data_IF_859392414781
#
_entry.id   IF_859392414781
#
_cell.length_a   1.000
_cell.length_b   1.000
_cell.length_c   1.000
_cell.angle_alpha   90.00
_cell.angle_beta   90.00
_cell.angle_gamma   90.00
#
_symmetry.space_group_name_H-M   'P 1'
#
loop_
_entity.id
_entity.type
_entity.pdbx_description
1 polymer ?
#
# COMPACT_ATOMS: atom_id res chain seq x y z
N UNK A 1 0.75 -11.57 -22.68
CA UNK A 1 -0.10 -11.08 -21.95
C UNK A 1 -1.59 -10.48 -22.38
N UNK A 2 -2.35 -11.80 -23.55
CA UNK A 2 -3.59 -11.73 -23.88
C UNK A 2 -4.55 -11.82 -22.75
N UNK A 3 -3.85 -12.62 -21.72
CA UNK A 3 -5.11 -13.23 -20.59
C UNK A 3 -5.53 -11.79 -19.85
N UNK A 4 -4.43 -11.19 -19.04
CA UNK A 4 -4.24 -9.78 -17.68
C UNK A 4 -5.69 -8.84 -18.43
N UNK A 5 -6.11 -8.86 -19.38
CA UNK A 5 -7.27 -8.35 -19.08
C UNK A 5 -8.72 -8.73 -18.88
N UNK A 6 -8.62 -10.20 -18.98
CA UNK A 6 -10.13 -10.93 -18.20
C UNK A 6 -9.50 -11.22 -17.24
N UNK A 7 -8.54 -11.10 -16.29
CA UNK A 7 -8.15 -11.21 -14.74
C UNK A 7 -8.82 -9.63 -13.76
N UNK A 8 -9.68 -10.20 -13.51
CA UNK A 8 -10.01 -9.02 -12.34
C UNK A 8 -8.91 -8.09 -11.93
N UNK A 9 -7.51 -8.32 -12.21
CA UNK A 9 -6.74 -7.86 -11.32
C UNK A 9 -5.74 -6.50 -11.93
N UNK A 10 -5.58 -5.49 -11.12
CA UNK A 10 -5.48 -4.07 -11.40
C UNK A 10 -3.90 -3.93 -11.26
N UNK A 11 -3.17 -3.49 -11.99
CA UNK A 11 -3.99 -2.49 -12.97
C UNK A 11 -3.92 -3.65 -14.45
N UNK A 12 -4.71 -3.57 -15.27
CA UNK A 12 -4.71 -4.05 -16.36
C UNK A 12 -3.94 -3.98 -17.66
N UNK A 13 -3.59 -2.54 -18.27
CA UNK A 13 -2.99 -2.60 -19.80
C UNK A 13 -1.34 -1.98 -19.36
N UNK A 14 -1.50 -1.42 -18.23
CA UNK A 14 -0.87 0.01 -18.11
C UNK A 14 -0.43 0.59 -16.31
N UNK A 15 0.75 0.21 -15.53
CA UNK A 15 0.67 0.60 -14.41
C UNK A 15 1.45 2.11 -14.55
N UNK A 16 0.69 2.92 -14.27
CA UNK A 16 1.03 4.11 -14.11
C UNK A 16 1.55 4.68 -12.84
N UNK A 17 2.76 5.23 -13.32
CA UNK A 17 3.82 5.95 -11.93
C UNK A 17 3.79 7.29 -11.51
N UNK A 18 3.05 7.70 -10.19
CA UNK A 18 3.32 9.49 -9.90
C UNK A 18 4.44 9.38 -9.28
N UNK A 19 5.56 10.26 -9.44
CA UNK A 19 6.41 10.91 -8.70
C UNK A 19 5.94 11.99 -7.65
N UNK A 20 5.92 12.01 -6.45
CA UNK A 20 6.13 13.34 -5.94
C UNK A 20 7.21 13.78 -4.81
N UNK A 21 7.68 14.41 -4.71
CA UNK A 21 8.57 15.69 -3.63
C UNK A 21 8.03 15.74 -2.94
N UNK A 22 8.13 14.86 -1.18
CA UNK A 22 8.12 15.62 -0.17
C UNK A 22 8.77 16.23 0.59
N UNK A 23 9.91 17.08 -0.10
CA UNK A 23 10.98 17.67 0.56
C UNK A 23 12.00 16.41 1.52
N UNK A 24 12.84 17.75 2.07
CA UNK A 24 13.98 17.13 2.81
C UNK A 24 14.53 15.91 2.08
N UNK A 25 14.87 15.73 0.85
CA UNK A 25 15.29 14.97 0.57
C UNK A 25 14.16 12.74 0.46
N UNK A 26 13.19 12.74 0.25
CA UNK A 26 12.20 11.86 0.27
C UNK A 26 11.29 12.39 -0.87
N UNK A 27 11.32 11.24 -1.83
CA UNK A 27 10.25 11.27 -2.75
C UNK A 27 9.09 10.00 -2.68
N UNK A 28 8.16 10.18 -3.04
CA UNK A 28 7.21 8.91 -3.44
C UNK A 28 6.95 8.52 -4.69
N UNK A 29 6.94 7.31 -4.85
CA UNK A 29 6.27 6.85 -5.77
C UNK A 29 5.21 6.29 -6.33
N UNK A 30 3.66 6.50 -6.65
CA UNK A 30 2.65 5.85 -6.38
C UNK A 30 2.42 5.08 -7.86
N UNK A 31 1.83 3.77 -7.96
CA UNK A 31 1.05 3.66 -8.81
C UNK A 31 0.07 2.76 -8.03
N UNK A 32 -0.76 2.19 -9.02
CA UNK A 32 -2.23 1.55 -8.80
C UNK A 32 -2.10 -0.20 -8.63
N UNK A 33 -2.89 -1.11 -7.67
CA UNK A 33 -3.31 -1.91 -7.49
C UNK A 33 -4.39 -2.44 -7.04
N UNK A 34 -5.13 -3.06 -7.33
CA UNK A 34 -6.39 -4.00 -6.68
C UNK A 34 -7.01 -4.99 -7.67
N UNK A 35 -8.55 -5.05 -7.26
CA UNK A 35 -9.03 -6.39 -7.69
C UNK A 35 -10.91 -6.17 -7.90
N UNK A 36 -11.05 -6.36 -9.06
CA UNK A 36 -12.82 -5.79 -9.14
C UNK A 36 -12.79 -4.11 -9.12
N UNK A 37 -12.21 -3.65 -9.73
CA UNK A 37 -11.70 -1.76 -9.88
C UNK A 37 -11.79 -1.39 -8.29
N UNK A 38 -11.25 -1.96 -7.26
CA UNK A 38 -11.04 -1.47 -5.78
C UNK A 38 -10.04 -1.27 -6.27
N UNK A 39 -9.83 -0.19 -6.92
CA UNK A 39 -7.96 0.25 -6.89
C UNK A 39 -7.67 0.96 -5.57
N UNK A 40 -6.22 0.84 -5.30
CA UNK A 40 -5.83 1.76 -4.14
C UNK A 40 -4.59 2.29 -4.77
N UNK A 41 -3.94 3.39 -4.29
CA UNK A 41 -2.62 3.60 -4.16
C UNK A 41 -2.00 2.74 -3.36
N UNK A 42 -0.69 2.13 -4.24
CA UNK A 42 0.56 1.43 -3.67
C UNK A 42 1.61 2.14 -3.28
N UNK A 43 2.68 2.55 -3.14
CA UNK A 43 3.69 3.22 -2.62
C UNK A 43 5.33 3.05 -2.29
N UNK A 44 5.79 3.20 -3.14
CA UNK A 44 7.74 3.31 -3.20
C UNK A 44 7.99 4.69 -2.48
N UNK A 45 8.44 4.54 -1.55
CA UNK A 45 9.52 6.08 -1.15
C UNK A 45 10.88 5.63 -1.00
N UNK A 46 11.14 6.86 -1.76
CA UNK A 46 12.95 7.12 -2.18
C UNK A 46 13.64 8.07 -1.28
N UNK A 47 14.67 7.71 -0.98
CA UNK A 47 15.37 8.70 0.11
C UNK A 47 16.63 9.04 -0.05
N UNK A 48 17.09 9.67 -0.13
CA UNK A 48 18.64 10.27 -0.09
C UNK A 48 19.54 10.07 0.68
N UNK A 49 20.59 9.54 1.00
CA UNK A 49 21.64 8.93 2.20
C UNK A 49 22.40 10.38 1.95
N UNK A 50 22.41 10.66 3.48
CA UNK A 50 23.70 11.51 3.89
C UNK A 50 25.23 11.10 3.05
N UNK A 51 25.87 10.01 2.82
CA UNK A 51 26.50 9.10 2.47
C UNK A 51 26.82 9.18 0.54
N UNK A 52 25.45 9.71 0.18
CA UNK A 52 25.47 10.06 -1.16
C UNK A 52 25.02 8.38 -1.54
N UNK A 53 23.88 8.53 -2.51
CA UNK A 53 23.38 7.91 -3.18
C UNK A 53 21.74 7.47 -2.54
N UNK A 54 20.77 6.33 -2.80
CA UNK A 54 19.22 6.69 -2.80
C UNK A 54 19.18 5.27 -1.80
N UNK A 55 18.34 5.47 -0.50
CA UNK A 55 17.53 4.39 -0.17
C UNK A 55 16.05 4.43 -0.69
N UNK A 56 15.24 3.25 -1.09
CA UNK A 56 14.33 2.50 -1.43
C UNK A 56 13.69 1.33 -0.61
N UNK A 57 11.99 2.28 0.03
CA UNK A 57 11.46 1.31 0.64
C UNK A 57 10.09 1.06 -0.17
N UNK A 58 9.85 0.26 0.04
CA UNK A 58 8.81 -0.68 -0.44
C UNK A 58 8.37 -0.69 -1.75
N UNK A 59 9.50 -1.38 -2.62
CA UNK A 59 9.29 -0.69 -3.74
C UNK A 59 8.36 -0.92 -4.66
N UNK A 60 7.34 -0.45 -5.49
CA UNK A 60 6.83 -0.88 -6.81
C UNK A 60 7.32 -1.44 -7.98
N UNK A 61 6.13 -1.84 -8.72
CA UNK A 61 6.64 -2.61 -9.94
C UNK A 61 7.60 -1.74 -10.51
N UNK A 62 8.67 -1.76 -11.15
CA UNK A 62 9.48 -1.79 -11.89
C UNK A 62 9.28 -1.14 -13.28
N UNK A 63 8.49 -0.12 -13.54
CA UNK A 63 7.64 -0.04 -14.79
C UNK A 63 9.01 1.06 -15.49
N UNK A 64 9.45 1.37 -16.99
CA UNK A 64 10.08 1.77 -17.51
C UNK A 64 9.96 3.13 -17.18
N UNK A 65 8.11 3.88 -17.11
CA UNK A 65 8.08 5.22 -16.30
C UNK A 65 8.79 4.89 -15.04
N UNK A 66 8.31 4.43 -14.08
CA UNK A 66 9.42 4.27 -12.65
C UNK A 66 10.73 4.50 -12.67
N UNK A 67 11.19 3.38 -13.34
CA UNK A 67 12.71 3.70 -14.01
C UNK A 67 13.38 4.87 -14.61
N UNK A 68 12.68 5.35 -15.13
CA UNK A 68 12.90 6.55 -15.42
C UNK A 68 12.67 7.86 -14.60
N UNK A 69 11.28 7.67 -14.17
CA UNK A 69 11.59 9.07 -12.76
C UNK A 69 12.62 8.73 -11.44
N UNK A 70 13.10 7.31 -11.90
CA UNK A 70 13.85 6.91 -9.99
C UNK A 70 15.34 7.48 -11.24
N UNK A 71 15.51 7.48 -12.16
CA UNK A 71 16.97 7.81 -13.10
C UNK A 71 17.37 9.27 -12.96
N UNK A 72 16.54 9.60 -12.74
CA UNK A 72 16.60 11.14 -12.49
C UNK A 72 17.26 11.97 -11.22
N UNK A 73 16.58 10.64 -10.09
CA UNK A 73 16.85 10.92 -8.54
C UNK A 73 18.73 10.49 -8.55
N UNK A 74 19.07 8.75 -9.34
CA UNK A 74 20.06 8.43 -9.06
C UNK A 74 21.21 9.60 -9.90
N UNK A 75 21.05 9.98 -11.06
CA UNK A 75 21.84 11.07 -11.87
C UNK A 75 22.71 12.11 -10.77
N UNK A 76 21.28 12.49 -10.01
CA UNK A 76 21.26 13.90 -9.17
C UNK A 76 22.04 13.36 -7.47
N UNK A 77 21.45 12.08 -7.16
CA UNK A 77 22.29 11.65 -5.92
C UNK A 77 23.07 10.73 -5.66
N UNK A 78 23.26 9.94 -6.81
CA UNK A 78 23.79 8.91 -7.00
C UNK A 78 23.50 7.52 -6.71
N UNK A 79 23.95 6.36 -6.91
CA UNK A 79 22.86 4.80 -6.98
C UNK A 79 22.01 4.70 -6.14
N UNK A 80 21.19 3.75 -6.40
CA UNK A 80 20.34 3.30 -5.17
C UNK A 80 21.67 1.97 -4.35
N UNK A 81 21.11 1.96 -3.64
CA UNK A 81 22.51 1.93 -2.28
C UNK A 81 21.67 0.42 -1.26
N UNK A 82 20.67 1.06 -1.22
CA UNK A 82 19.32 -0.59 -0.16
C UNK A 82 18.14 -0.33 -0.49
N UNK A 83 17.95 -1.29 -1.25
CA UNK A 83 15.92 -1.53 -1.16
C UNK A 83 15.55 -2.41 -0.16
N UNK A 84 14.32 -1.75 0.31
CA UNK A 84 13.69 -2.45 1.89
C UNK A 84 12.52 -3.11 1.54
N UNK A 85 11.99 -4.42 0.95
CA UNK A 85 11.42 -5.16 1.25
C UNK A 85 10.44 -5.23 2.43
N UNK A 86 9.57 -4.40 3.09
CA UNK A 86 9.22 -4.52 4.22
C UNK A 86 8.16 -5.05 5.13
N UNK A 87 7.34 -5.69 4.00
CA UNK A 87 6.18 -6.27 4.44
C UNK A 87 6.33 -7.78 3.93
N UNK A 88 5.59 -9.15 4.40
CA UNK A 88 5.64 -10.10 4.30
C UNK A 88 4.40 -10.10 2.82
N UNK A 89 3.32 -9.20 2.61
CA UNK A 89 2.32 -9.59 2.07
C UNK A 89 2.76 -9.44 0.34
N UNK A 90 2.06 -10.25 -0.16
CA UNK A 90 1.90 -10.39 -1.75
C UNK A 90 2.26 -9.64 -3.05
N UNK A 91 1.04 -8.49 -2.41
CA UNK A 91 1.08 -7.44 -3.17
C UNK A 91 2.17 -6.57 -3.43
N UNK A 92 3.04 -6.64 -1.78
CA UNK A 92 4.74 -5.89 -2.39
C UNK A 92 5.52 -6.53 -2.44
N UNK A 93 5.72 -7.58 -3.26
CA UNK A 93 6.67 -8.34 -3.47
C UNK A 93 7.38 -7.41 -4.78
N UNK A 94 9.21 -7.38 -3.84
CA UNK A 94 9.65 -6.37 -4.75
C UNK A 94 10.93 -7.29 -5.91
N UNK A 95 11.01 -8.45 -5.67
CA UNK A 95 11.73 -9.34 -6.69
C UNK A 95 12.52 -8.57 -8.27
N UNK A 96 11.47 -8.72 -9.15
CA UNK A 96 11.46 -7.43 -10.44
C UNK A 96 12.07 -6.74 -10.12
N UNK A 97 11.39 -5.50 -9.00
CA UNK A 97 12.32 -4.96 -9.08
C UNK A 97 13.72 -4.60 -8.25
N UNK A 98 13.87 -5.31 -7.44
CA UNK A 98 15.48 -5.81 -6.92
C UNK A 98 16.67 -5.85 -8.20
N UNK A 99 15.92 -6.72 -8.97
CA UNK A 99 17.23 -7.17 -10.08
C UNK A 99 17.14 -5.92 -11.31
N UNK A 100 16.38 -4.74 -11.33
CA UNK A 100 16.91 -3.57 -11.85
C UNK A 100 18.10 -2.77 -11.71
N UNK A 101 18.34 -3.34 -9.84
CA UNK A 101 19.27 -2.54 -8.76
C UNK A 101 20.28 -3.89 -8.57
N UNK A 102 21.19 -4.71 -9.72
CA UNK A 102 21.94 -5.41 -8.40
C UNK A 102 23.07 -5.24 -7.79
N UNK A 103 23.84 -3.58 -7.94
CA UNK A 103 24.33 -3.55 -6.68
C UNK A 103 24.00 -3.04 -5.54
N UNK A 104 22.59 -2.98 -5.69
CA UNK A 104 21.87 -2.65 -4.16
C UNK A 104 21.82 -3.58 -3.34
N UNK A 105 21.90 -3.38 -1.90
CA UNK A 105 21.75 -4.55 -1.12
C UNK A 105 20.12 -4.62 -1.21
N UNK A 106 19.69 -5.67 -1.12
CA UNK A 106 18.14 -5.74 -0.89
C UNK A 106 17.76 -6.73 0.04
N UNK A 107 17.43 -6.21 1.33
CA UNK A 107 17.16 -6.68 2.14
C UNK A 107 15.39 -7.14 2.75
N UNK A 108 14.70 -8.10 3.22
CA UNK A 108 13.56 -8.45 2.83
C UNK A 108 13.25 -8.74 4.94
N UNK A 109 11.95 -8.59 4.91
CA UNK A 109 11.16 -9.31 6.20
C UNK A 109 11.36 -10.93 6.19
N UNK A 110 12.04 -11.91 7.28
CA UNK A 110 12.49 -12.61 6.91
C UNK A 110 10.83 -13.83 6.96
N UNK A 111 10.18 -13.48 7.21
CA UNK A 111 8.45 -13.84 7.36
C UNK A 111 7.92 -14.25 6.03
N UNK A 112 8.35 -14.08 4.95
CA UNK A 112 8.25 -13.75 3.83
C UNK A 112 7.24 -14.26 3.50
N UNK A 113 5.67 -14.36 3.07
CA UNK A 113 3.93 -15.29 2.66
C UNK A 113 4.77 -16.03 1.76
N UNK A 114 4.20 -17.15 1.79
CA UNK A 114 4.45 -18.01 1.09
C UNK A 114 3.11 -18.98 1.21
N UNK A 115 2.13 -19.38 -0.02
CA UNK A 115 0.81 -20.21 -0.01
C UNK A 115 1.09 -21.12 -1.24
N UNK A 116 0.38 -22.42 -1.23
CA UNK A 116 0.18 -23.09 0.01
C UNK A 116 0.60 -23.78 1.05
N UNK A 117 2.51 -23.59 0.10
CA UNK A 117 3.24 -24.17 1.82
C UNK A 117 4.18 -23.15 1.80
N UNK A 118 5.34 -22.77 2.48
CA UNK A 118 6.35 -22.43 3.43
C UNK A 118 7.32 -22.65 2.37
N UNK A 119 7.55 -21.92 1.47
CA UNK A 119 8.44 -21.94 0.41
C UNK A 119 9.50 -21.03 1.11
N UNK A 120 11.03 -21.24 0.69
CA UNK A 120 12.40 -20.86 1.18
C UNK A 120 12.26 -19.52 0.51
N UNK A 121 12.62 -18.68 0.56
CA UNK A 121 12.84 -17.15 0.04
C UNK A 121 13.35 -17.08 -1.76
N UNK A 122 14.38 -18.47 -2.22
CA UNK A 122 14.79 -18.48 -3.27
C UNK A 122 14.14 -19.01 -4.10
N UNK A 123 12.68 -19.59 -3.68
CA UNK A 123 11.55 -19.85 -4.59
C UNK A 123 10.50 -19.16 -4.50
N UNK A 124 10.86 -17.74 -4.06
CA UNK A 124 9.74 -16.64 -3.62
C UNK A 124 9.80 -15.50 -5.19
N UNK A 125 10.33 -16.23 -6.53
CA UNK A 125 10.91 -14.78 -6.83
C UNK A 125 11.83 -13.66 -6.33
N UNK A 126 12.40 -13.92 -5.61
CA UNK A 126 13.62 -13.17 -4.56
C UNK A 126 15.00 -13.29 -5.41
N UNK A 127 15.80 -12.15 -5.69
CA UNK A 127 17.03 -12.40 -6.12
C UNK A 127 17.42 -13.04 -5.49
N UNK A 128 19.22 -14.10 -5.81
CA UNK A 128 19.30 -14.85 -4.82
C UNK A 128 20.18 -14.27 -4.05
N UNK A 129 20.72 -12.65 -4.25
CA UNK A 129 21.57 -12.00 -3.34
C UNK A 129 20.99 -11.02 -2.05
N UNK A 130 19.29 -11.48 -1.61
CA UNK A 130 18.69 -10.83 -1.09
C UNK A 130 19.14 -11.70 0.37
N UNK A 131 18.66 -10.47 1.54
CA UNK A 131 19.55 -10.58 2.93
C UNK A 131 18.19 -10.37 3.82
N UNK A 132 18.24 -11.79 4.79
CA UNK A 132 17.26 -11.29 6.12
C UNK A 132 17.10 -9.81 6.58
N UNK A 133 16.41 -8.86 6.96
CA UNK A 133 16.28 -7.77 7.14
C UNK A 133 16.64 -8.12 8.64
N UNK A 134 17.51 -7.21 9.75
CA UNK A 134 17.39 -7.62 11.00
C UNK A 134 16.05 -7.17 11.89
N UNK A 135 15.90 -7.31 12.86
CA UNK A 135 15.14 -7.37 13.43
C UNK A 135 14.55 -5.67 13.82
N UNK A 136 15.97 -5.52 14.36
CA UNK A 136 15.93 -3.80 15.33
C UNK A 136 17.12 -2.90 14.58
N UNK A 137 17.36 -1.94 14.29
CA UNK A 137 18.35 -1.20 14.51
C UNK A 137 19.72 -1.49 15.80
N UNK A 138 19.27 -2.30 17.37
CA UNK A 138 19.76 -2.69 17.68
C UNK A 138 20.54 -3.85 17.32
N UNK A 139 20.07 -4.71 16.58
CA UNK A 139 20.69 -5.92 16.41
C UNK A 139 21.41 -6.00 15.02
N UNK A 140 21.61 -4.53 14.80
CA UNK A 140 22.65 -4.14 13.56
C UNK A 140 21.86 -3.62 13.10
N UNK A 141 23.02 -2.15 12.55
CA UNK A 141 22.36 -1.36 11.78
C UNK A 141 22.99 -1.29 10.31
N UNK A 142 22.28 -1.82 9.03
CA UNK A 142 23.26 -1.38 7.90
C UNK A 142 23.27 -0.37 7.23
N UNK A 143 22.07 0.52 7.71
CA UNK A 143 22.21 2.31 6.75
C UNK A 143 22.76 3.09 7.84
N UNK A 144 23.27 2.80 8.86
CA UNK A 144 24.31 3.72 9.49
C UNK A 144 23.20 5.32 10.03
N UNK A 145 23.63 5.97 10.16
CA UNK A 145 23.01 7.00 10.46
C UNK A 145 21.98 7.74 10.53
N UNK A 146 21.98 7.58 9.57
CA UNK A 146 20.61 7.98 8.42
C UNK A 146 19.23 7.13 8.50
N UNK A 147 19.24 5.91 9.57
CA UNK A 147 18.11 5.32 9.68
C UNK A 147 18.18 4.61 11.36
N UNK A 148 17.04 4.92 12.04
CA UNK A 148 16.94 3.76 12.70
C UNK A 148 15.54 3.05 12.75
N UNK A 149 15.23 2.01 12.35
CA UNK A 149 14.16 0.64 12.36
C UNK A 149 13.90 -0.31 13.33
N UNK A 150 12.37 -0.79 12.85
CA UNK A 150 12.15 -1.80 14.14
C UNK A 150 11.44 -2.57 13.19
N UNK A 151 11.42 -3.68 13.35
CA UNK A 151 10.13 -4.82 12.78
C UNK A 151 8.86 -5.09 13.57
N UNK A 152 7.84 -4.68 13.59
CA UNK A 152 6.72 -5.15 14.35
C UNK A 152 6.25 -6.72 13.84
N UNK A 153 6.32 -7.41 14.41
CA UNK A 153 6.08 -9.22 14.13
C UNK A 153 4.88 -9.58 15.10
N UNK A 154 3.70 -9.94 14.53
CA UNK A 154 3.06 -10.59 14.82
C UNK A 154 2.89 -12.01 14.46
N UNK A 155 2.17 -12.71 15.12
CA UNK A 155 1.59 -14.31 14.69
C UNK A 155 0.61 -14.41 15.20
N UNK A 156 -0.32 -14.41 14.07
CA UNK A 156 -1.79 -14.02 14.26
C UNK A 156 -2.93 -16.04 14.25
N UNK A 157 -1.39 -16.72 13.51
CA UNK A 157 -2.02 -18.04 13.53
C UNK A 157 -0.73 -19.17 13.01
N UNK A 158 -1.55 -20.15 13.43
CA UNK A 158 -0.40 -21.53 12.21
C UNK A 158 -0.10 -21.08 11.38
N UNK A 159 1.42 -20.99 10.66
CA UNK A 159 2.18 -20.78 9.80
C UNK A 159 1.56 -19.62 8.73
N UNK A 160 1.21 -18.32 9.73
CA UNK A 160 0.78 -16.89 9.18
C UNK A 160 1.77 -16.30 10.36
N UNK A 161 2.66 -15.29 9.50
CA UNK A 161 3.32 -13.89 10.16
C UNK A 161 2.42 -12.91 9.38
N UNK A 162 2.97 -12.01 10.63
CA UNK A 162 2.45 -9.99 9.50
C UNK A 162 3.95 -9.55 9.92
N UNK A 163 4.38 -8.82 9.41
CA UNK A 163 5.71 -8.26 9.55
C UNK A 163 5.43 -6.71 9.05
N UNK A 164 5.59 -5.85 9.27
CA UNK A 164 5.81 -4.50 9.19
C UNK A 164 7.56 -3.70 9.47
N UNK A 165 8.20 -3.66 8.78
CA UNK A 165 9.52 -2.99 8.97
C UNK A 165 9.39 -1.18 9.28
N UNK A 166 9.72 -0.83 10.61
CA UNK A 166 9.12 0.57 10.10
C UNK A 166 10.59 1.13 10.39
N UNK A 167 10.68 2.43 9.70
CA UNK A 167 11.99 3.44 9.48
C UNK A 167 11.62 4.46 9.89
N UNK A 168 12.53 5.01 10.77
CA UNK A 168 12.50 7.01 10.94
C UNK A 168 14.35 6.67 10.23
N UNK A 169 13.60 8.31 8.99
CA UNK A 169 14.68 8.54 8.37
C UNK A 169 15.30 10.10 9.28
N UNK A 170 15.87 9.78 10.14
CA UNK A 170 16.50 11.11 11.20
C UNK A 170 17.05 12.46 10.52
N UNK A 171 17.12 12.51 9.36
CA UNK A 171 17.39 13.98 8.75
C UNK A 171 16.45 14.57 8.64
N UNK A 172 14.99 13.85 8.08
CA UNK A 172 13.62 14.40 7.20
C UNK A 172 13.12 14.31 8.31
N UNK A 173 13.30 13.32 9.23
CA UNK A 173 12.16 13.40 10.51
C UNK A 173 10.35 12.69 9.84
N UNK A 174 10.76 11.85 8.88
CA UNK A 174 9.80 10.88 8.17
C UNK A 174 9.75 9.82 8.88
N UNK A 175 8.62 9.04 9.09
CA UNK A 175 8.56 7.62 9.71
C UNK A 175 7.85 7.09 8.72
N UNK A 176 8.56 6.12 8.22
CA UNK A 176 8.21 4.89 6.78
C UNK A 176 7.57 4.12 7.46
N UNK A 177 6.54 3.43 7.06
CA UNK A 177 6.30 2.27 7.43
C UNK A 177 5.18 2.00 6.29
N UNK A 178 4.43 0.33 6.42
CA UNK A 178 3.54 -0.58 5.59
C UNK A 178 2.33 -0.04 5.83
N UNK A 179 1.72 -1.72 6.01
CA UNK A 179 0.29 -1.76 6.80
C UNK A 179 -0.38 -1.13 8.01
N UNK A 180 0.86 -0.98 8.97
CA UNK A 180 0.28 -1.17 10.46
C UNK A 180 -0.40 0.66 10.21
N UNK A 181 -0.13 1.92 9.42
CA UNK A 181 -1.38 2.85 9.59
C UNK A 181 -1.82 3.23 8.32
N UNK A 182 -2.51 3.63 8.20
CA UNK A 182 -3.50 4.41 7.26
C UNK A 182 -3.96 5.51 7.34
N UNK A 183 -4.36 6.76 6.37
CA UNK A 183 -5.09 7.42 6.26
C UNK A 183 -5.73 8.07 4.88
N UNK A 184 -7.07 8.61 5.32
CA UNK A 184 -7.93 8.98 3.76
C UNK A 184 -8.61 9.66 4.11
N UNK A 185 -8.84 10.91 2.84
CA UNK A 185 -9.98 11.85 3.20
C UNK A 185 -10.65 11.53 1.99
N UNK A 186 -11.78 12.41 1.52
CA UNK A 186 -12.96 12.58 0.78
C UNK A 186 -12.13 12.51 -0.66
N UNK A 187 -11.07 13.40 -0.93
CA UNK A 187 -10.75 13.51 -2.10
C UNK A 187 -9.85 11.99 -2.63
N UNK A 188 -10.19 11.82 -3.71
CA UNK A 188 -9.88 10.50 -4.20
C UNK A 188 -8.18 10.90 -4.51
N UNK A 189 -7.19 9.86 -4.47
CA UNK A 189 -5.43 10.52 -4.38
C UNK A 189 -5.32 10.69 -6.22
N UNK A 190 -4.21 11.31 -6.17
CA UNK A 190 -4.34 12.18 -7.74
C UNK A 190 -4.03 11.22 -8.26
N UNK A 191 -3.26 9.43 -8.27
CA UNK A 191 -3.32 8.83 -9.28
C UNK A 191 -3.96 8.64 -9.70
N UNK A 192 -5.07 8.02 -9.10
CA UNK A 192 -6.86 7.38 -9.18
C UNK A 192 -7.36 8.33 -10.33
N UNK A 193 -7.56 9.64 -10.44
CA UNK A 193 -7.56 11.15 -11.62
C UNK A 193 -6.79 11.48 -12.53
N UNK A 194 -5.28 10.78 -12.51
CA UNK A 194 -4.64 10.64 -13.39
C UNK A 194 -4.81 10.10 -14.88
N UNK A 195 -5.74 9.25 -14.63
CA UNK A 195 -5.75 8.31 -15.86
C UNK A 195 -6.93 7.84 -16.36
N UNK A 196 -7.91 7.84 -17.38
CA UNK A 196 -9.31 7.60 -17.41
C UNK A 196 -9.66 5.71 -17.29
N UNK A 197 -8.30 5.00 -17.22
CA UNK A 197 -8.70 3.94 -16.84
C UNK A 197 -9.09 3.72 -15.34
N UNK A 198 -7.88 4.45 -14.41
CA UNK A 198 -8.08 4.29 -13.31
C UNK A 198 -9.25 5.54 -12.33
N UNK A 199 -9.83 6.69 -13.39
CA UNK A 199 -11.01 7.57 -13.15
C UNK A 199 -12.39 6.44 -13.39
N UNK A 200 -12.29 5.20 -14.11
CA UNK A 200 -13.06 4.66 -14.77
C UNK A 200 -13.48 3.67 -13.89
N UNK A 201 -12.20 3.05 -12.54
CA UNK A 201 -12.62 2.30 -11.62
C UNK A 201 -13.53 3.28 -10.33
N UNK A 202 -13.14 4.47 -10.25
CA UNK A 202 -14.29 5.64 -9.58
C UNK A 202 -15.60 5.49 -9.78
N UNK A 203 -15.95 5.75 -11.08
CA UNK A 203 -17.19 5.61 -11.94
C UNK A 203 -17.80 4.39 -11.99
N UNK A 204 -17.53 3.74 -11.72
CA UNK A 204 -17.61 2.14 -11.81
C UNK A 204 -17.89 1.80 -10.57
N UNK A 205 -17.77 2.01 -8.94
CA UNK A 205 -17.99 2.10 -7.90
C UNK A 205 -19.06 2.79 -7.45
N UNK A 206 -18.71 3.97 -8.49
CA UNK A 206 -20.50 5.08 -8.17
C UNK A 206 -21.59 4.54 -8.44
N UNK A 207 -21.95 3.85 -9.34
CA UNK A 207 -23.25 3.29 -9.68
C UNK A 207 -23.81 2.51 -8.31
N UNK A 208 -25.28 2.99 -8.28
CA UNK A 208 -26.16 3.01 -7.91
C UNK A 208 -27.12 1.46 -8.14
N UNK A 209 -26.59 1.48 -9.87
CA UNK A 209 -27.32 0.64 -11.02
C UNK A 209 -26.40 -0.62 -11.26
N UNK A 210 -26.70 -1.65 -11.98
CA UNK A 210 -25.80 -2.53 -12.53
C UNK A 210 -25.25 -2.00 -13.92
N UNK A 211 -26.66 -1.26 -14.94
CA UNK A 211 -26.63 -0.84 -16.08
C UNK A 211 -26.61 0.86 -15.94
N UNK A 212 -26.16 1.46 -14.45
CA UNK A 212 -26.08 2.75 -14.69
C UNK A 212 -25.16 3.82 -15.34
N UNK A 213 -25.19 4.51 -16.43
CA UNK A 213 -24.16 5.26 -16.49
C UNK A 213 -23.79 6.54 -15.53
N UNK A 214 -22.65 6.43 -15.41
CA UNK A 214 -22.60 7.99 -14.00
C UNK A 214 -21.69 8.51 -15.02
N UNK A 215 -22.38 9.68 -14.75
CA UNK A 215 -21.77 10.78 -15.50
C UNK A 215 -20.08 11.45 -14.68
N UNK A 216 -19.37 11.30 -15.49
CA UNK A 216 -17.75 12.24 -14.63
C UNK A 216 -17.89 13.48 -13.98
N UNK A 217 -18.07 13.59 -12.36
CA UNK A 217 -18.09 14.42 -12.11
C UNK A 217 -17.37 14.90 -10.93
N UNK A 218 -16.65 15.27 -10.12
CA UNK A 218 -15.89 15.50 -8.95
C UNK A 218 -16.91 15.19 -7.52
N UNK A 219 -18.52 15.23 -7.86
CA UNK A 219 -19.17 14.48 -6.40
C UNK A 219 -19.34 12.89 -7.01
N UNK A 220 -19.49 12.23 -8.00
CA UNK A 220 -19.58 11.08 -8.28
C UNK A 220 -18.03 10.31 -8.12
N UNK A 221 -16.84 11.04 -8.65
CA UNK A 221 -15.89 10.84 -8.19
C UNK A 221 -15.64 10.03 -6.46
N UNK A 222 -15.79 11.22 -5.49
CA UNK A 222 -15.58 11.25 -4.40
C UNK A 222 -16.91 9.90 -4.12
N UNK A 223 -17.80 10.05 -4.12
CA UNK A 223 -19.03 8.53 -4.17
C UNK A 223 -18.15 7.28 -4.52
N UNK A 224 -17.83 7.22 -5.58
CA UNK A 224 -16.97 6.33 -6.38
C UNK A 224 -15.22 5.93 -5.13
N UNK A 225 -14.72 6.69 -4.65
CA UNK A 225 -13.74 6.79 -3.92
C UNK A 225 -14.14 6.49 -2.55
N UNK A 226 -15.40 6.82 -1.81
CA UNK A 226 -15.64 6.26 -0.59
C UNK A 226 -16.01 5.05 -0.74
N UNK A 227 -16.70 4.19 -1.66
CA UNK A 227 -17.04 2.81 -1.83
C UNK A 227 -15.56 2.03 -1.93
N UNK A 228 -14.86 2.63 -2.91
CA UNK A 228 -13.51 1.89 -2.98
C UNK A 228 -13.03 1.67 -1.25
N UNK A 229 -12.53 2.59 -0.49
CA UNK A 229 -12.33 2.67 0.67
C UNK A 229 -12.56 1.93 1.26
N UNK A 230 -14.31 1.37 2.06
CA UNK A 230 -14.67 0.79 2.50
C UNK A 230 -14.41 -0.70 2.03
N UNK A 231 -14.62 -0.98 0.34
CA UNK A 231 -14.32 -1.77 0.13
C UNK A 231 -12.95 -2.86 0.34
N UNK A 232 -12.30 -2.07 -0.09
CA UNK A 232 -10.63 -1.69 0.37
C UNK A 232 -10.41 -2.34 2.01
N UNK A 233 -10.90 -1.87 2.50
CA UNK A 233 -11.03 -1.79 4.53
C UNK A 233 -11.64 -3.02 4.90
N UNK A 234 -12.92 -3.54 4.51
CA UNK A 234 -13.61 -3.94 4.79
C UNK A 234 -13.89 -5.89 3.98
N UNK A 235 -13.35 -5.64 3.13
CA UNK A 235 -14.11 -6.86 1.96
C UNK A 235 -15.54 -6.55 1.46
N UNK A 236 -16.67 -6.68 2.79
CA UNK A 236 -17.87 -6.71 3.04
C UNK A 236 -18.70 -5.80 3.90
N UNK A 237 -18.51 -4.60 3.18
CA UNK A 237 -18.85 -3.73 4.50
C UNK A 237 -20.13 -3.18 4.67
N UNK A 238 -20.50 -3.05 6.05
CA UNK A 238 -22.31 -3.41 6.49
C UNK A 238 -23.33 -2.29 5.75
N UNK A 239 -22.39 -1.63 4.77
CA UNK A 239 -22.98 -0.82 4.29
C UNK A 239 -23.88 -1.35 2.61
N UNK A 240 -22.80 -2.73 2.68
CA UNK A 240 -23.49 -3.32 1.45
C UNK A 240 -23.61 -4.54 1.61
N UNK A 241 -24.32 -5.26 0.32
CA UNK A 241 -24.61 -6.76 0.36
C UNK A 241 -23.75 -7.08 -0.92
N UNK A 242 -22.68 -8.48 -0.75
CA UNK A 242 -21.59 -9.07 -1.73
C UNK A 242 -22.46 -10.18 -2.78
N UNK A 243 -22.38 -10.02 -3.81
CA UNK A 243 -22.76 -11.16 -4.67
C UNK A 243 -21.66 -11.17 -5.57
N UNK A 244 -20.71 -12.38 -4.66
CA UNK A 244 -19.67 -13.02 -4.89
C UNK A 244 -20.11 -14.48 -5.65
N UNK A 245 -20.80 -14.60 -6.46
CA UNK A 245 -21.04 -15.78 -7.17
C UNK A 245 -20.27 -16.17 -8.58
N UNK A 246 -20.41 -17.20 -9.21
CA UNK A 246 -19.76 -17.70 -10.18
C UNK A 246 -19.94 -17.06 -11.71
N UNK A 247 -21.01 -15.87 -11.73
CA UNK A 247 -21.60 -15.43 -12.71
C UNK A 247 -20.01 -14.31 -13.36
N UNK A 248 -19.22 -13.57 -12.58
CA UNK A 248 -18.52 -12.81 -13.02
C UNK A 248 -17.68 -14.09 -14.02
N UNK A 249 -17.25 -14.97 -14.32
CA UNK A 249 -16.38 -16.05 -14.54
C UNK A 249 -17.21 -16.04 -16.57
N UNK A 250 -18.98 -15.94 -16.22
CA UNK A 250 -19.25 -15.99 -16.97
C UNK A 250 -19.76 -15.12 -18.20
N UNK A 251 -19.82 -13.90 -17.12
CA UNK A 251 -19.94 -12.59 -17.82
C UNK A 251 -18.68 -12.20 -18.16
N UNK A 252 -17.39 -12.71 -18.44
CA UNK A 252 -16.06 -12.29 -19.49
C UNK A 252 -16.36 -12.27 -20.79
N UNK A 253 -16.12 -10.27 -20.72
CA UNK A 253 -16.08 -9.88 -22.21
C UNK A 253 -15.32 -8.51 -22.01
N UNK A 254 -14.87 -8.15 -23.14
CA UNK A 254 -14.19 -6.30 -22.87
C UNK A 254 -15.46 -5.73 -22.39
N UNK A 255 -14.80 -4.40 -21.68
CA UNK A 255 -15.67 -3.18 -21.03
C UNK A 255 -16.00 -2.70 -22.15
N UNK A 256 -17.78 -2.49 -22.11
CA UNK A 256 -18.75 -2.20 -22.52
C UNK A 256 -19.13 -1.08 -21.49
N UNK A 257 -19.78 0.27 -21.79
CA UNK A 257 -19.66 1.48 -21.22
C UNK A 257 -20.57 1.09 -19.54
N UNK A 258 -21.19 -0.03 -19.50
CA UNK A 258 -21.48 -0.50 -18.07
C UNK A 258 -20.49 -1.48 -17.08
N UNK A 259 -19.24 -1.66 -17.23
CA UNK A 259 -18.23 -2.52 -16.82
C UNK A 259 -18.58 -4.01 -17.22
N UNK A 260 -18.10 -4.40 -16.56
CA UNK A 260 -18.39 -6.28 -16.92
C UNK A 260 -19.53 -6.93 -17.42
N UNK A 261 -20.31 -5.96 -18.32
CA UNK A 261 -21.20 -6.43 -18.99
C UNK A 261 -22.44 -6.01 -18.00
N UNK A 262 -22.54 -4.92 -16.77
CA UNK A 262 -23.41 -4.97 -15.89
C UNK A 262 -23.57 -4.90 -14.73
N UNK A 263 -21.97 -6.22 -14.26
CA UNK A 263 -21.94 -7.07 -13.28
C UNK A 263 -21.43 -5.65 -11.80
N UNK A 264 -22.51 -6.21 -11.00
CA UNK A 264 -22.18 -5.19 -9.67
C UNK A 264 -21.65 -6.05 -8.61
N UNK A 265 -20.62 -5.91 -8.62
CA UNK A 265 -20.05 -7.19 -7.25
C UNK A 265 -21.27 -6.84 -5.94
N UNK A 266 -21.38 -5.46 -5.71
CA UNK A 266 -21.78 -4.93 -4.28
C UNK A 266 -22.98 -4.19 -4.47
N UNK A 267 -24.02 -4.67 -3.97
CA UNK A 267 -25.09 -3.83 -3.49
C UNK A 267 -25.19 -2.93 -2.76
N UNK A 268 -24.96 -1.35 -2.92
CA UNK A 268 -25.39 -0.38 -1.82
C UNK A 268 -26.66 -0.52 -0.89
N UNK A 269 -26.65 -0.32 0.57
CA UNK A 269 -28.02 -0.15 0.58
C UNK A 269 -28.54 1.54 0.86
N UNK A 270 -27.68 2.35 1.16
CA UNK A 270 -27.99 3.70 0.85
C UNK A 270 -26.69 4.40 0.37
N UNK A 271 -27.08 5.70 0.12
CA UNK A 271 -25.74 6.61 -0.27
C UNK A 271 -25.40 7.26 1.13
N UNK A 272 -26.47 7.65 2.05
CA UNK A 272 -26.68 7.78 3.54
C UNK A 272 -25.72 6.96 4.41
N UNK A 273 -25.94 5.54 3.91
CA UNK A 273 -25.16 4.46 4.82
C UNK A 273 -23.38 4.20 4.77
N UNK A 274 -23.30 4.54 3.84
CA UNK A 274 -21.97 4.51 2.87
C UNK A 274 -21.59 5.98 3.30
N UNK A 275 -22.20 7.18 2.98
CA UNK A 275 -21.15 8.30 3.47
C UNK A 275 -20.93 8.33 5.05
N UNK A 276 -21.86 7.59 6.08
CA UNK A 276 -21.64 7.88 7.50
C UNK A 276 -20.56 6.39 7.68
N UNK A 277 -20.14 5.23 7.07
CA UNK A 277 -19.77 4.16 7.03
C UNK A 277 -18.10 5.36 6.83
N UNK A 278 -17.93 5.67 5.57
CA UNK A 278 -16.89 6.35 5.13
C UNK A 278 -16.43 7.44 6.30
N UNK A 279 -17.42 8.15 6.94
CA UNK A 279 -17.03 9.46 7.95
C UNK A 279 -16.23 8.47 8.56
N UNK A 280 -17.07 7.82 9.66
CA UNK A 280 -16.87 6.99 10.42
C UNK A 280 -15.11 6.48 10.73
N UNK A 281 -14.36 5.91 9.39
CA UNK A 281 -13.51 5.47 9.46
C UNK A 281 -12.23 6.24 8.66
N UNK A 282 -12.66 7.79 7.80
CA UNK A 282 -11.42 8.45 7.34
C UNK A 282 -11.63 9.23 8.08
N UNK A 283 -12.15 9.65 9.14
CA UNK A 283 -12.31 10.85 9.99
C UNK A 283 -11.82 11.70 9.67
N UNK A 284 -11.57 12.17 8.50
CA UNK A 284 -11.02 13.63 7.84
C UNK A 284 -9.28 13.60 7.75
N UNK A 285 -9.13 11.96 7.45
CA UNK A 285 -7.85 11.99 7.18
C UNK A 285 -7.11 11.90 8.56
N UNK A 286 -7.45 11.30 9.30
CA UNK A 286 -6.74 10.97 10.73
C UNK A 286 -6.06 9.80 10.66
N UNK A 287 -5.07 9.43 11.26
CA UNK A 287 -4.63 8.13 11.59
C UNK A 287 -5.42 7.27 11.67
N UNK A 288 -5.36 6.04 11.08
CA UNK A 288 -6.14 4.53 11.16
C UNK A 288 -5.77 3.46 11.08
N UNK A 289 -6.18 2.41 11.68
CA UNK A 289 -5.82 1.03 11.43
C UNK A 289 -6.50 0.70 10.40
N UNK A 290 -6.09 -0.86 9.67
CA UNK A 290 -7.45 -1.28 8.85
C UNK A 290 -8.07 -2.23 9.81
N UNK A 291 -9.41 -2.63 10.33
CA UNK A 291 -9.99 -3.22 10.79
C UNK A 291 -9.91 -4.85 10.62
N UNK A 292 -8.70 -5.33 10.00
CA UNK A 292 -8.51 -6.76 9.12
C UNK A 292 -6.94 -6.67 9.67
N UNK A 293 -6.31 -5.31 9.65
CA UNK A 293 -4.88 -5.27 10.32
C UNK A 293 -5.17 -5.17 11.79
N UNK A 294 -6.19 -4.24 12.20
CA UNK A 294 -6.56 -4.39 14.05
C UNK A 294 -6.84 -5.88 14.53
N UNK A 295 -7.29 -6.47 13.77
CA UNK A 295 -8.04 -8.06 14.11
C UNK A 295 -6.12 -8.87 14.42
N UNK A 296 -4.99 -8.69 13.33
CA UNK A 296 -4.01 -9.36 12.73
C UNK A 296 -3.06 -8.77 14.24
N UNK A 297 -3.63 -7.83 14.71
CA UNK A 297 -2.21 -6.99 15.70
C UNK A 297 -2.81 -7.48 17.19
N UNK A 298 -4.08 -7.59 16.94
CA UNK A 298 -4.46 -8.24 18.37
C UNK A 298 -4.26 -9.77 18.93
N UNK A 299 -4.15 -10.83 17.53
CA UNK A 299 -4.13 -12.01 17.53
C UNK A 299 -2.52 -12.59 18.04
N UNK A 300 -2.45 -13.61 18.30
CA UNK A 300 -1.37 -14.23 18.84
C UNK A 300 -1.40 -14.00 20.13
N UNK A 301 -0.20 -13.14 20.53
CA UNK A 301 0.53 -12.39 22.31
C UNK A 301 -0.75 -11.36 23.01
N UNK A 302 -2.12 -11.28 22.32
CA UNK A 302 -2.84 -10.27 22.81
C UNK A 302 -2.12 -8.69 22.48
N UNK A 303 -1.56 -8.61 21.55
CA UNK A 303 -1.15 -7.19 21.32
C UNK A 303 0.10 -6.64 21.99
N UNK A 304 1.05 -7.66 23.09
CA UNK A 304 2.02 -7.32 23.63
C UNK A 304 2.84 -6.72 22.50
N UNK A 305 3.49 -7.68 21.64
CA UNK A 305 4.45 -7.04 20.62
C UNK A 305 3.61 -5.86 19.70
N UNK A 306 2.64 -5.20 19.51
CA UNK A 306 2.24 -4.04 18.60
C UNK A 306 2.49 -2.98 19.96
N UNK A 307 1.84 -3.44 21.16
CA UNK A 307 2.27 -2.24 22.17
C UNK A 307 3.95 -2.26 22.52
N UNK A 308 4.86 -2.69 22.78
CA UNK A 308 6.21 -2.80 22.44
C UNK A 308 6.35 -2.29 21.46
N UNK A 309 6.07 -3.08 20.22
CA UNK A 309 6.47 -2.46 19.22
C UNK A 309 6.25 -0.58 18.88
N UNK A 310 5.07 0.23 19.27
CA UNK A 310 4.29 1.32 19.50
C UNK A 310 5.23 2.26 20.55
N UNK A 311 5.69 1.72 21.69
CA UNK A 311 6.62 1.97 22.92
C UNK A 311 7.98 2.52 21.89
N UNK A 312 8.73 1.37 21.37
CA UNK A 312 10.21 1.96 20.76
C UNK A 312 9.70 2.90 19.68
N UNK A 313 8.63 2.20 18.21
CA UNK A 313 8.99 3.49 17.55
C UNK A 313 8.26 5.08 18.30
N UNK A 314 7.91 5.45 19.11
CA UNK A 314 7.30 6.51 19.68
C UNK A 314 8.33 7.22 20.20
N UNK A 315 9.49 6.29 20.33
CA UNK A 315 10.86 7.38 21.05
C UNK A 315 11.51 8.19 19.91
N UNK A 316 11.52 7.91 18.62
CA UNK A 316 11.61 8.39 17.61
C UNK A 316 11.48 9.63 17.17
N UNK A 317 12.38 10.75 17.00
CA UNK A 317 12.17 12.01 16.26
C UNK A 317 11.34 12.02 14.91
N UNK A 318 9.94 12.19 14.43
CA UNK A 318 9.29 12.37 13.35
C UNK A 318 8.26 13.24 13.83
N UNK A 319 8.00 14.10 12.84
CA UNK A 319 7.10 14.90 12.43
C UNK A 319 5.51 14.73 11.26
N UNK A 320 6.24 13.58 10.58
CA UNK A 320 5.50 12.92 9.57
C UNK A 320 5.79 11.14 9.02
N UNK A 321 4.61 11.19 8.85
CA UNK A 321 4.41 9.04 8.11
C UNK A 321 4.38 9.35 7.01
N UNK A 322 4.41 8.17 6.25
CA UNK A 322 5.03 7.91 4.83
C UNK A 322 4.12 6.34 4.75
N UNK A 323 2.92 6.03 5.13
CA UNK A 323 2.05 4.86 4.52
C UNK A 323 2.36 4.59 3.08
N UNK A 324 2.45 3.18 3.17
CA UNK A 324 2.16 2.37 1.10
C UNK A 324 1.06 2.63 0.73
N UNK A 325 -0.08 2.76 1.52
CA UNK A 325 -1.11 3.18 0.39
C UNK A 325 -2.46 4.09 1.32
N UNK A 326 -3.50 4.47 0.63
CA UNK A 326 -4.05 5.61 0.34
C UNK A 326 -3.38 7.09 0.75
N UNK A 327 -3.41 7.71 1.11
CA UNK A 327 -3.05 8.98 1.97
C UNK A 327 -1.76 9.14 2.22
N UNK A 328 -0.49 9.97 1.93
CA UNK A 328 0.01 10.54 2.14
C UNK A 328 1.31 11.66 1.53
N UNK A 329 2.16 12.46 2.62
CA UNK A 329 2.55 12.28 3.59
C UNK A 329 1.38 12.38 4.58
N UNK A 330 1.20 12.05 6.04
CA UNK A 330 0.51 11.97 6.83
C UNK A 330 1.21 12.61 8.28
N UNK A 331 0.90 14.28 8.47
CA UNK A 331 1.27 15.20 9.54
C UNK A 331 0.76 14.28 10.74
N UNK A 332 2.05 13.70 11.08
CA UNK A 332 1.95 13.10 12.69
C UNK A 332 3.10 13.17 13.17
N UNK A 333 3.20 13.49 14.37
CA UNK A 333 4.48 12.91 14.90
C UNK A 333 4.33 11.74 16.48
N UNK A 334 4.77 11.50 17.41
CA UNK A 334 5.18 10.42 18.40
C UNK A 334 3.99 9.89 18.56
N UNK A 335 3.53 11.18 20.03
CA UNK A 335 2.42 10.91 20.52
C UNK A 335 1.15 10.68 20.08
N UNK A 336 0.72 11.42 18.52
CA UNK A 336 -0.10 11.01 17.90
C UNK A 336 -0.16 9.77 16.63
N UNK A 337 0.92 9.40 16.40
CA UNK A 337 1.36 7.65 16.38
C UNK A 337 0.56 6.89 17.41
N UNK A 338 1.08 6.79 18.32
CA UNK A 338 1.13 6.12 19.36
C UNK A 338 -0.60 6.00 19.85
N UNK A 339 -0.68 7.04 19.46
CA UNK A 339 -2.39 7.31 20.08
C UNK A 339 -3.47 6.00 18.90
N UNK A 340 -2.84 6.02 17.68
CA UNK A 340 -3.59 5.51 16.55
C UNK A 340 -3.86 3.75 17.09
N UNK A 341 -2.64 3.75 18.06
CA UNK A 341 -2.73 2.16 18.47
C UNK A 341 -3.83 2.22 19.88
N UNK A 342 -3.87 3.10 20.50
CA UNK A 342 -4.28 3.02 21.93
C UNK A 342 -5.92 2.34 22.21
#
# INVERSE_FOLDING_TARGET
YPLWLALPVAPYSRRKTIRRDLGRGVWTFDQMIGIYYVHVPIRMTVVKLRRGGLFVYAPVAATDECLALLKELTDAHGPVKHIVLPSVAVEHKAGPFARKFPAATFHVCDQQYSFPVPLPNAFLGLPPWTQPLPRSSKDGNPFGDDFDFDVLTVKPGPGSYYQDATFVHKPSKTLLLCDALFATTEAPPPILESDPEYVRALLFHARDGPLERVADTPENRRKGWRRIVLLFNFFFPGAATPDLGLKPLLALGPFEPYGWRGWKPFEWKSEAKERRAFEAFAQNGKPTILPIIQIILARGDSGAATAAWVSRVSTWAFDRVVPQHLDAPVDVGPAGFAATFA
#
